data_IF_942514242719
#
_entry.id   IF_942514242719
#
_cell.length_a   1.000
_cell.length_b   1.000
_cell.length_c   1.000
_cell.angle_alpha   90.00
_cell.angle_beta   90.00
_cell.angle_gamma   90.00
#
_symmetry.space_group_name_H-M   'P 1'
#
loop_
_entity.id
_entity.type
_entity.pdbx_description
1 polymer ?
#
# COMPACT_ATOMS: atom_id res chain seq x y z
N UNK A 1 17.18 25.31 -20.53
CA UNK A 1 17.82 25.85 -19.64
C UNK A 1 16.00 26.58 -18.31
N UNK A 2 15.12 26.83 -19.17
CA UNK A 2 14.16 27.03 -18.25
C UNK A 2 13.53 26.18 -17.02
N UNK A 3 13.91 24.79 -17.46
CA UNK A 3 13.72 24.07 -16.65
C UNK A 3 14.72 23.73 -15.02
N UNK A 4 16.07 23.97 -15.43
CA UNK A 4 16.96 24.33 -14.56
C UNK A 4 16.44 25.74 -14.00
N UNK A 5 16.31 26.54 -13.75
CA UNK A 5 15.72 28.03 -13.44
C UNK A 5 14.46 28.17 -12.60
N UNK A 6 13.80 27.45 -12.67
CA UNK A 6 12.50 26.72 -11.92
C UNK A 6 12.96 26.22 -11.03
N UNK A 7 14.10 24.69 -10.90
CA UNK A 7 14.67 24.06 -10.05
C UNK A 7 16.02 25.13 -8.81
N UNK A 8 16.51 26.12 -9.52
CA UNK A 8 17.20 26.43 -8.65
C UNK A 8 16.60 28.05 -7.71
N UNK A 9 15.35 28.03 -8.20
CA UNK A 9 14.44 29.38 -7.84
C UNK A 9 14.29 28.70 -6.52
N UNK A 10 13.96 29.92 -5.36
CA UNK A 10 13.94 30.15 -4.61
C UNK A 10 12.52 30.81 -3.51
N UNK A 11 11.37 29.44 -3.20
CA UNK A 11 12.04 28.49 -3.26
C UNK A 11 11.67 27.64 -4.56
N UNK A 12 12.29 26.03 -4.83
CA UNK A 12 12.55 25.53 -5.83
C UNK A 12 10.89 24.87 -6.23
N UNK A 13 10.81 25.50 -7.97
CA UNK A 13 9.60 24.98 -8.00
C UNK A 13 9.91 23.09 -8.58
N UNK A 14 10.57 22.48 -8.14
CA UNK A 14 10.46 21.17 -8.59
C UNK A 14 9.29 20.68 -9.68
N UNK A 15 8.27 20.45 -9.45
CA UNK A 15 7.32 19.63 -10.17
C UNK A 15 7.07 20.94 -12.09
N UNK A 16 7.00 22.06 -11.49
CA UNK A 16 7.44 23.05 -12.67
C UNK A 16 8.84 22.95 -13.50
N UNK A 17 9.76 22.30 -12.48
CA UNK A 17 11.21 22.18 -13.46
C UNK A 17 11.11 20.81 -14.00
N UNK A 18 10.18 19.74 -13.24
CA UNK A 18 10.28 18.73 -14.19
C UNK A 18 9.65 18.58 -15.66
N UNK A 19 8.30 19.19 -15.36
CA UNK A 19 7.37 19.33 -16.62
C UNK A 19 8.50 20.00 -17.67
N UNK A 20 9.21 21.11 -17.47
CA UNK A 20 10.15 21.63 -18.43
C UNK A 20 10.65 20.95 -19.15
N UNK A 21 12.07 19.96 -18.22
CA UNK A 21 12.46 19.22 -18.71
C UNK A 21 11.90 18.06 -19.45
N UNK A 22 10.91 17.52 -19.36
CA UNK A 22 10.31 16.46 -19.72
C UNK A 22 9.67 16.72 -21.21
N UNK A 23 9.12 17.99 -21.00
CA UNK A 23 8.91 18.68 -22.31
C UNK A 23 9.96 19.14 -23.52
N UNK A 24 10.96 19.68 -22.77
CA UNK A 24 12.59 19.85 -23.49
C UNK A 24 12.66 18.47 -23.93
N UNK A 25 12.91 17.40 -23.27
CA UNK A 25 12.79 15.71 -23.68
C UNK A 25 12.71 15.31 -24.88
N UNK A 26 10.68 15.59 -24.90
CA UNK A 26 9.86 15.24 -25.83
C UNK A 26 10.08 15.94 -26.96
N UNK A 27 10.22 17.15 -27.37
CA UNK A 27 10.45 17.69 -28.14
C UNK A 27 12.06 18.17 -28.81
N UNK A 28 12.98 17.35 -28.10
CA UNK A 28 14.70 16.63 -28.39
C UNK A 28 14.30 15.27 -29.34
N UNK A 29 13.54 14.66 -28.92
CA UNK A 29 13.45 13.31 -29.37
C UNK A 29 12.24 13.52 -30.78
N UNK A 30 11.83 14.13 -31.06
CA UNK A 30 10.73 14.45 -31.87
C UNK A 30 11.52 15.50 -33.35
N UNK A 31 12.39 16.39 -33.06
CA UNK A 31 13.22 16.71 -33.81
C UNK A 31 14.15 15.91 -34.81
N UNK A 32 14.15 14.87 -34.18
CA UNK A 32 15.30 13.64 -34.90
C UNK A 32 16.80 13.52 -33.94
N UNK A 33 17.32 12.26 -33.83
CA UNK A 33 18.55 12.05 -33.43
C UNK A 33 19.97 12.29 -34.04
N UNK A 34 19.93 13.44 -34.99
CA UNK A 34 21.02 13.81 -35.76
C UNK A 34 21.64 15.04 -35.09
N UNK A 35 21.34 15.47 -34.65
CA UNK A 35 21.58 17.41 -34.53
C UNK A 35 22.22 17.62 -32.54
N UNK A 36 21.74 16.70 -31.87
CA UNK A 36 22.35 17.22 -30.47
C UNK A 36 23.15 15.95 -30.04
N UNK A 37 24.06 16.23 -29.02
CA UNK A 37 25.48 15.47 -28.68
C UNK A 37 24.38 14.72 -27.62
N UNK A 38 24.55 13.31 -27.92
CA UNK A 38 24.31 12.39 -26.86
C UNK A 38 24.80 12.43 -25.42
N UNK A 39 25.32 13.32 -24.79
CA UNK A 39 25.89 13.94 -23.39
C UNK A 39 24.69 14.73 -23.28
N UNK A 40 24.19 15.77 -23.72
CA UNK A 40 23.15 16.86 -23.73
C UNK A 40 21.79 15.93 -23.28
N UNK A 41 21.17 14.85 -24.08
CA UNK A 41 20.25 13.83 -23.88
C UNK A 41 20.53 13.09 -22.33
N UNK A 42 22.01 12.42 -22.00
CA UNK A 42 22.03 11.93 -20.91
C UNK A 42 22.23 13.03 -19.91
N UNK A 43 22.64 14.15 -19.76
CA UNK A 43 22.46 15.25 -18.67
C UNK A 43 21.03 15.21 -18.52
N UNK A 44 20.28 15.50 -19.43
CA UNK A 44 18.96 16.06 -19.05
C UNK A 44 18.29 14.53 -18.28
N UNK A 45 18.21 13.60 -18.96
CA UNK A 45 17.93 12.09 -18.10
C UNK A 45 18.22 12.43 -16.87
N UNK A 46 19.60 12.44 -16.56
CA UNK A 46 20.75 12.75 -15.32
C UNK A 46 19.65 13.33 -13.89
N UNK A 47 20.04 14.63 -14.72
CA UNK A 47 19.49 15.51 -13.82
C UNK A 47 17.64 15.45 -13.76
N UNK A 48 16.74 14.75 -14.60
CA UNK A 48 15.34 14.23 -14.49
C UNK A 48 15.39 13.18 -13.58
N UNK A 49 16.39 12.09 -13.40
CA UNK A 49 15.92 11.30 -12.38
C UNK A 49 16.67 11.94 -11.01
N UNK A 50 17.64 12.69 -11.18
CA UNK A 50 17.83 12.98 -9.58
C UNK A 50 17.00 13.50 -8.99
N UNK A 51 15.68 14.48 -9.33
CA UNK A 51 14.74 15.36 -9.35
C UNK A 51 13.55 14.82 -9.13
N UNK A 52 13.48 13.64 -10.01
CA UNK A 52 12.31 12.58 -10.02
C UNK A 52 11.49 12.58 -8.47
N UNK A 53 12.12 11.60 -7.74
CA UNK A 53 11.63 11.89 -6.52
C UNK A 53 11.10 12.40 -5.66
N UNK A 54 11.91 13.66 -5.24
CA UNK A 54 11.35 15.12 -4.96
C UNK A 54 9.72 15.31 -5.68
N UNK A 55 10.02 15.23 -7.27
CA UNK A 55 8.38 15.35 -8.14
C UNK A 55 7.55 14.88 -7.31
N UNK A 56 7.86 13.50 -7.29
CA UNK A 56 6.65 12.63 -7.05
C UNK A 56 6.18 13.14 -5.52
N UNK A 57 7.16 13.44 -4.48
CA UNK A 57 6.56 13.60 -3.62
C UNK A 57 5.69 15.02 -3.52
N UNK A 58 6.33 15.58 -4.29
CA UNK A 58 5.30 17.09 -4.68
C UNK A 58 3.99 16.63 -4.96
N UNK A 59 3.78 15.90 -6.11
CA UNK A 59 2.58 15.54 -6.07
C UNK A 59 1.72 14.74 -5.71
N UNK A 60 2.24 13.86 -5.17
CA UNK A 60 1.76 12.96 -3.92
C UNK A 60 1.29 13.73 -2.62
N UNK A 61 1.81 14.92 -2.34
CA UNK A 61 1.48 15.68 -1.31
C UNK A 61 0.12 16.86 -1.44
N UNK A 62 0.08 16.82 -2.91
CA UNK A 62 -1.38 17.59 -3.18
C UNK A 62 -2.75 17.12 -3.04
N UNK A 63 -3.15 17.77 -2.23
CA UNK A 63 -4.94 17.84 -1.59
C UNK A 63 -5.85 15.91 -2.66
N UNK A 64 -6.13 15.49 -1.96
CA UNK A 64 -6.47 14.42 -2.24
C UNK A 64 -8.28 14.60 -3.83
N UNK A 65 -8.33 16.01 -3.44
CA UNK A 65 -9.20 16.13 -4.91
C UNK A 65 -8.42 17.01 -6.19
N UNK A 66 -6.93 17.03 -6.15
CA UNK A 66 -6.12 17.22 -7.06
C UNK A 66 -5.78 15.96 -7.84
N UNK A 67 -7.18 15.34 -8.58
CA UNK A 67 -6.75 14.10 -8.77
C UNK A 67 -5.68 13.49 -10.27
N UNK A 68 -6.12 14.72 -11.09
CA UNK A 68 -5.28 15.04 -12.04
C UNK A 68 -3.17 15.19 -11.66
N UNK A 69 -2.87 16.05 -10.86
CA UNK A 69 -1.54 15.96 -10.33
C UNK A 69 -1.47 14.34 -9.47
N UNK A 70 -2.22 14.17 -8.78
CA UNK A 70 -2.02 12.99 -7.89
C UNK A 70 -1.69 12.06 -8.69
N UNK A 71 -2.55 11.66 -9.93
CA UNK A 71 -2.60 10.70 -11.13
C UNK A 71 -1.11 10.91 -11.75
N UNK A 72 -1.01 11.82 -11.77
CA UNK A 72 0.93 11.82 -12.53
C UNK A 72 1.87 11.52 -11.52
N UNK A 73 1.75 12.03 -10.17
CA UNK A 73 2.58 11.32 -9.35
C UNK A 73 2.86 9.78 -9.11
N UNK A 74 1.42 9.45 -9.26
CA UNK A 74 1.48 7.60 -8.90
C UNK A 74 2.03 7.27 -10.46
N UNK A 75 2.52 7.66 -11.70
CA UNK A 75 2.75 7.16 -12.78
C UNK A 75 4.11 7.64 -12.46
N UNK A 76 4.53 8.55 -12.24
CA UNK A 76 6.23 8.96 -12.05
C UNK A 76 6.48 7.41 -11.01
N UNK A 77 5.83 7.61 -9.70
CA UNK A 77 6.23 6.58 -9.15
C UNK A 77 6.57 5.23 -9.65
N UNK A 78 5.97 4.88 -10.31
CA UNK A 78 5.68 3.63 -11.15
C UNK A 78 6.74 3.69 -11.34
N UNK A 79 7.32 4.72 -12.76
CA UNK A 79 8.26 4.67 -13.73
C UNK A 79 9.85 4.55 -13.02
N UNK A 80 9.55 4.89 -12.08
CA UNK A 80 10.61 5.21 -11.18
C UNK A 80 10.78 3.91 -10.11
N UNK A 81 9.60 3.12 -9.65
CA UNK A 81 10.13 1.61 -9.32
C UNK A 81 10.32 0.85 -10.02
N UNK A 82 9.62 0.80 -11.78
CA UNK A 82 9.44 -0.32 -12.32
C UNK A 82 10.99 -0.10 -13.44
N UNK A 83 11.87 0.82 -12.81
CA UNK A 83 13.03 0.59 -13.81
C UNK A 83 14.02 -0.66 -13.89
N UNK A 84 13.87 -0.73 -15.22
CA UNK A 84 15.09 -2.04 -15.78
C UNK A 84 16.55 -1.67 -15.67
N UNK A 85 17.11 -0.49 -15.28
CA UNK A 85 18.14 -0.01 -15.51
C UNK A 85 18.91 0.40 -14.47
N UNK A 86 19.71 -0.92 -13.69
CA UNK A 86 20.11 -0.36 -12.29
C UNK A 86 20.72 0.79 -12.14
N UNK A 87 21.48 1.76 -13.20
CA UNK A 87 21.90 2.88 -13.36
C UNK A 87 20.62 4.20 -12.32
N UNK A 88 19.42 3.93 -12.82
CA UNK A 88 18.42 4.36 -12.69
C UNK A 88 17.89 4.00 -11.37
N UNK A 89 18.14 3.03 -10.48
CA UNK A 89 17.53 2.66 -9.53
C UNK A 89 17.65 3.18 -8.38
N UNK A 90 16.40 3.53 -7.75
CA UNK A 90 16.87 4.37 -6.22
C UNK A 90 17.71 3.99 -5.57
N UNK A 91 18.94 4.77 -5.17
CA UNK A 91 19.68 4.51 -4.45
C UNK A 91 19.04 3.94 -2.45
N UNK A 92 18.09 5.07 -2.40
CA UNK A 92 17.54 4.80 -1.17
C UNK A 92 16.17 4.28 -1.27
N UNK A 93 15.62 3.43 -1.71
CA UNK A 93 14.14 2.92 -2.16
C UNK A 93 13.81 2.62 -1.08
N UNK A 94 14.11 2.17 0.00
CA UNK A 94 13.31 2.18 1.60
C UNK A 94 12.60 3.75 2.27
N UNK A 95 13.68 4.50 2.00
CA UNK A 95 13.68 6.06 2.90
C UNK A 95 12.78 6.45 1.83
N UNK A 96 12.87 6.28 0.68
CA UNK A 96 11.84 7.09 -0.36
C UNK A 96 10.50 6.51 -0.51
N UNK A 97 10.52 4.74 -0.63
CA UNK A 97 8.74 4.86 -0.37
C UNK A 97 8.04 4.72 1.03
N UNK A 98 9.14 4.99 2.23
CA UNK A 98 8.53 5.41 3.72
C UNK A 98 7.70 6.63 3.47
N UNK A 99 8.42 7.95 2.99
CA UNK A 99 7.70 8.57 2.67
C UNK A 99 6.81 8.89 1.98
N UNK A 100 6.54 7.75 0.59
CA UNK A 100 5.38 8.14 -0.44
C UNK A 100 4.30 7.24 0.12
N UNK A 101 4.78 6.78 1.25
CA UNK A 101 3.92 5.71 1.84
C UNK A 101 2.67 6.72 2.51
N UNK A 102 2.96 7.81 3.54
CA UNK A 102 2.36 8.60 4.09
C UNK A 102 1.62 9.40 3.36
N UNK A 103 1.90 9.67 2.09
CA UNK A 103 1.42 10.39 1.35
C UNK A 103 -0.03 9.77 0.30
N UNK A 104 0.31 8.14 0.43
CA UNK A 104 -0.62 7.59 -0.44
C UNK A 104 -2.59 7.43 0.28
N UNK A 105 -3.04 6.96 -0.11
CA UNK A 105 -4.13 6.66 -0.08
C UNK A 105 -4.11 5.34 -0.07
N UNK A 106 -5.34 4.26 0.42
CA UNK A 106 -5.16 3.00 0.45
C UNK A 106 -5.32 2.73 -0.97
N UNK A 107 -6.18 3.36 -1.71
CA UNK A 107 -6.94 3.23 -2.97
C UNK A 107 -5.29 3.26 -4.20
N UNK A 108 -4.60 4.12 -3.70
CA UNK A 108 -3.23 4.43 -4.69
C UNK A 108 -2.44 3.76 -4.50
N UNK A 109 -2.27 3.13 -3.25
CA UNK A 109 -1.50 1.84 -2.66
C UNK A 109 -1.58 0.76 -3.07
N UNK A 110 -2.95 0.16 -3.18
CA UNK A 110 -3.05 -1.05 -4.20
C UNK A 110 -3.17 -0.74 -5.39
N UNK A 111 -3.01 0.05 -6.09
CA UNK A 111 -3.13 0.54 -7.45
C UNK A 111 -2.09 0.28 -7.90
N UNK A 112 -0.86 0.76 -7.10
CA UNK A 112 0.81 0.89 -7.31
C UNK A 112 1.38 -0.01 -7.78
N UNK A 113 1.13 -1.31 -7.63
CA UNK A 113 1.28 -2.58 -8.01
C UNK A 113 0.88 -3.27 -9.10
N UNK A 114 -0.34 -2.95 -9.50
CA UNK A 114 -0.97 -3.54 -10.70
C UNK A 114 -0.15 -3.59 -11.80
N UNK A 115 -0.72 -4.53 -12.31
CA UNK A 115 0.46 -5.14 -13.74
C UNK A 115 1.93 -4.76 -13.46
N UNK A 116 2.34 -4.95 -12.40
CA UNK A 116 3.90 -4.94 -11.54
C UNK A 116 4.47 -5.50 -12.77
N UNK A 117 5.71 -5.26 -13.33
CA UNK A 117 6.66 -6.24 -14.05
C UNK A 117 6.99 -7.23 -13.53
N UNK A 118 7.19 -8.61 -13.46
CA UNK A 118 8.08 -10.10 -12.62
C UNK A 118 9.21 -9.77 -12.68
N UNK A 119 10.02 -8.89 -13.31
CA UNK A 119 11.75 -8.66 -12.98
C UNK A 119 11.94 -7.11 -11.78
N UNK A 120 10.53 -6.82 -11.23
CA UNK A 120 10.48 -6.32 -9.81
C UNK A 120 10.27 -6.51 -8.48
N UNK A 121 11.68 -6.80 -8.08
CA UNK A 121 11.39 -7.94 -6.97
C UNK A 121 10.82 -6.76 -6.06
N UNK A 122 9.54 -7.42 -5.08
CA UNK A 122 8.50 -6.96 -4.03
C UNK A 122 9.86 -7.10 -2.95
N UNK A 123 9.99 -5.65 -1.80
CA UNK A 123 10.45 -5.93 -0.46
C UNK A 123 8.99 -6.40 0.17
N UNK A 124 9.54 -7.36 1.19
CA UNK A 124 8.74 -7.84 1.94
C UNK A 124 7.63 -6.41 2.63
N UNK A 125 8.31 -5.22 2.74
CA UNK A 125 7.61 -4.06 3.34
C UNK A 125 6.59 -3.66 2.14
N UNK A 126 6.55 -3.66 1.51
CA UNK A 126 6.03 -3.11 0.29
C UNK A 126 4.98 -4.06 -0.16
N UNK A 127 5.00 -5.61 -0.08
CA UNK A 127 4.38 -6.70 0.12
C UNK A 127 3.14 -6.40 1.32
N UNK A 128 3.61 -5.91 2.35
CA UNK A 128 3.14 -6.43 3.62
C UNK A 128 2.28 -5.04 3.94
N UNK A 129 3.00 -3.63 3.23
CA UNK A 129 1.55 -2.48 2.95
C UNK A 129 0.77 -2.43 2.15
N UNK A 130 0.98 -3.55 0.92
CA UNK A 130 -0.19 -3.69 0.00
C UNK A 130 -1.50 -4.45 0.24
N UNK A 131 -0.65 -5.51 0.89
CA UNK A 131 -2.40 -6.34 2.19
C UNK A 131 -2.86 -5.20 3.08
N UNK A 132 -2.37 -4.20 3.49
CA UNK A 132 -3.31 -3.65 4.46
C UNK A 132 -3.80 -2.57 4.01
N UNK A 133 -3.28 -2.20 2.59
CA UNK A 133 -4.05 -1.67 2.16
C UNK A 133 -5.32 -2.22 1.24
N UNK A 134 -5.40 -3.45 0.63
CA UNK A 134 -6.21 -4.11 0.55
C UNK A 134 -7.07 -3.89 1.36
N UNK A 135 -7.08 -4.28 2.48
CA UNK A 135 -8.06 -4.45 3.79
C UNK A 135 -8.32 -2.62 3.79
N UNK A 136 -7.87 -1.74 4.00
CA UNK A 136 -8.90 -0.86 4.27
C UNK A 136 -9.16 -0.61 3.18
N UNK A 137 -8.63 -0.51 1.74
CA UNK A 137 -9.48 -0.04 0.84
C UNK A 137 -10.98 -0.62 0.44
N UNK A 138 -10.77 -2.10 0.82
CA UNK A 138 -11.86 -3.15 0.74
C UNK A 138 -12.87 -2.48 1.78
N UNK A 139 -12.69 -2.03 2.82
CA UNK A 139 -13.36 -1.86 4.00
C UNK A 139 -14.12 -0.57 3.72
N UNK A 140 -13.58 -0.02 3.07
CA UNK A 140 -13.51 1.97 2.68
C UNK A 140 -15.02 1.41 1.57
N UNK A 141 -14.56 0.89 0.65
CA UNK A 141 -15.69 0.77 -0.95
C UNK A 141 -16.04 -0.51 -0.60
N UNK A 142 -16.55 -0.80 0.23
CA UNK A 142 -17.20 -2.42 0.75
C UNK A 142 -16.95 -3.10 0.27
N UNK A 143 -15.56 -3.75 -0.48
CA UNK A 143 -15.23 -4.60 -1.22
C UNK A 143 -14.61 -5.88 -1.09
N UNK A 144 -15.66 -7.28 -0.42
CA UNK A 144 -15.17 -8.52 0.21
C UNK A 144 -13.92 -8.65 -0.21
N UNK A 145 -13.99 -8.94 -2.13
CA UNK A 145 -13.04 -9.64 -2.74
C UNK A 145 -11.69 -8.75 -2.76
N UNK A 146 -11.17 -7.85 -1.97
CA UNK A 146 -9.56 -7.12 -1.93
C UNK A 146 -9.88 -7.52 -0.24
N UNK A 147 -10.58 -7.58 0.84
CA UNK A 147 -10.43 -8.34 1.71
C UNK A 147 -9.90 -10.04 1.64
N UNK A 148 -10.28 -10.16 0.34
CA UNK A 148 -10.08 -11.95 0.04
C UNK A 148 -8.29 -11.63 -0.41
N UNK A 149 -8.28 -10.79 -1.35
CA UNK A 149 -7.35 -10.75 -2.28
C UNK A 149 -6.29 -10.29 -0.96
N UNK A 150 -5.96 -9.17 -0.04
CA UNK A 150 -5.19 -8.88 1.35
C UNK A 150 -4.69 -10.10 2.25
N UNK A 151 -5.76 -11.63 2.28
CA UNK A 151 -5.54 -12.89 2.59
C UNK A 151 -4.73 -13.75 2.48
N UNK A 152 -5.15 -13.55 0.92
CA UNK A 152 -4.09 -14.18 0.04
C UNK A 152 -2.57 -13.50 -0.06
N UNK A 153 -2.15 -12.34 0.16
CA UNK A 153 -0.79 -12.02 0.21
C UNK A 153 -0.43 -12.30 1.72
N UNK A 154 -0.92 -12.04 2.83
CA UNK A 154 -0.47 -12.51 4.14
C UNK A 154 -0.23 -13.76 4.15
N UNK A 155 -1.09 -14.67 3.23
CA UNK A 155 -0.74 -16.00 3.46
C UNK A 155 0.42 -16.50 2.71
N UNK A 156 0.63 -15.65 1.97
CA UNK A 156 2.07 -15.45 1.27
C UNK A 156 3.45 -15.12 2.01
N UNK A 157 3.38 -14.10 2.59
CA UNK A 157 4.45 -13.57 3.30
C UNK A 157 4.63 -15.09 4.42
N UNK A 158 3.29 -15.37 4.93
CA UNK A 158 3.61 -15.73 6.14
C UNK A 158 4.37 -17.67 5.78
N UNK A 159 3.97 -18.22 5.12
CA UNK A 159 4.77 -19.21 3.94
C UNK A 159 6.22 -18.44 3.65
N UNK A 160 6.88 -17.66 3.22
CA UNK A 160 7.98 -17.12 2.97
C UNK A 160 8.55 -17.03 4.51
N UNK A 161 7.75 -16.97 5.24
CA UNK A 161 8.68 -16.27 6.76
C UNK A 161 9.42 -17.74 7.31
N UNK A 162 8.23 -18.83 6.63
CA UNK A 162 8.65 -20.09 7.82
C UNK A 162 9.42 -20.90 6.75
N UNK A 163 10.20 -20.25 5.92
CA UNK A 163 11.34 -20.72 4.70
C UNK A 163 12.44 -20.17 4.62
N UNK A 164 12.44 -18.93 5.54
CA UNK A 164 13.44 -18.09 5.23
C UNK A 164 14.23 -18.08 7.16
N UNK A 165 15.54 -18.27 7.13
CA UNK A 165 16.07 -18.08 8.26
C UNK A 165 16.60 -16.69 8.62
N UNK A 166 16.45 -15.79 7.61
CA UNK A 166 16.26 -13.94 7.74
C UNK A 166 14.67 -13.58 7.84
N UNK A 167 13.78 -14.36 8.57
CA UNK A 167 12.68 -13.87 8.34
C UNK A 167 12.74 -12.34 8.83
N UNK A 168 12.66 -11.23 8.23
CA UNK A 168 12.60 -10.03 8.31
C UNK A 168 11.39 -9.56 9.47
N UNK A 169 11.51 -7.62 10.04
CA UNK A 169 10.21 -7.49 10.75
C UNK A 169 8.89 -8.38 10.89
N UNK A 170 8.55 -9.28 9.73
CA UNK A 170 7.31 -9.49 9.41
C UNK A 170 6.90 -11.31 9.60
N UNK A 171 7.70 -11.89 10.43
CA UNK A 171 7.93 -12.89 11.08
C UNK A 171 5.96 -13.70 11.13
N UNK A 172 5.24 -12.76 11.78
CA UNK A 172 3.96 -13.25 12.54
C UNK A 172 3.31 -11.80 11.75
N UNK A 173 1.77 -12.33 11.00
CA UNK A 173 1.22 -11.89 10.63
C UNK A 173 -0.31 -12.31 10.94
N UNK A 174 -0.30 -13.05 12.12
CA UNK A 174 -1.53 -13.34 12.56
C UNK A 174 -2.83 -12.74 13.02
N UNK A 175 -2.13 -11.72 13.57
CA UNK A 175 -3.42 -10.61 13.20
C UNK A 175 -4.13 -10.33 12.36
N UNK A 176 -3.11 -9.53 11.33
CA UNK A 176 -3.86 -9.46 10.10
C UNK A 176 -4.62 -10.52 9.09
N UNK A 177 -3.91 -11.12 9.28
CA UNK A 177 -4.66 -12.44 9.17
C UNK A 177 -6.30 -13.02 9.76
N UNK A 178 -6.19 -13.06 10.90
CA UNK A 178 -7.41 -13.05 11.67
C UNK A 178 -8.58 -11.84 11.09
N UNK A 179 -7.93 -10.83 11.20
CA UNK A 179 -8.78 -9.72 10.81
C UNK A 179 -9.61 -9.70 9.48
N UNK A 180 -8.69 -10.21 8.25
CA UNK A 180 -9.10 -10.45 6.95
C UNK A 180 -10.17 -11.25 6.98
N UNK A 181 -10.28 -12.30 7.96
CA UNK A 181 -10.51 -13.91 8.14
C UNK A 181 -12.06 -13.36 8.62
N UNK A 182 -12.18 -12.66 10.08
CA UNK A 182 -13.39 -12.02 10.87
C UNK A 182 -13.89 -11.17 9.29
N UNK A 183 -13.53 -10.38 8.92
CA UNK A 183 -13.98 -9.80 8.04
C UNK A 183 -14.86 -10.89 7.08
N UNK A 184 -14.56 -11.75 6.32
CA UNK A 184 -15.11 -12.94 5.51
C UNK A 184 -15.84 -13.35 6.24
N UNK A 185 -16.27 -13.43 7.51
CA UNK A 185 -16.87 -14.21 8.39
C UNK A 185 -16.95 -15.85 8.35
N UNK A 186 -15.13 -15.60 8.96
CA UNK A 186 -14.16 -16.36 8.66
C UNK A 186 -13.94 -17.26 10.18
N UNK A 187 -14.86 -17.50 11.08
CA UNK A 187 -14.10 -17.01 12.56
C UNK A 187 -13.38 -18.46 13.08
N UNK A 188 -13.53 -19.24 12.87
CA UNK A 188 -13.16 -20.78 12.77
C UNK A 188 -11.39 -20.14 12.63
N UNK A 189 -11.51 -20.14 11.44
CA UNK A 189 -10.42 -19.51 11.14
C UNK A 189 -9.21 -18.63 11.23
N UNK A 190 -9.94 -17.20 11.81
CA UNK A 190 -9.21 -16.15 12.87
C UNK A 190 -9.09 -16.84 14.37
N UNK A 191 -9.77 -17.59 14.89
CA UNK A 191 -9.24 -18.37 16.17
C UNK A 191 -7.92 -18.91 15.78
N UNK A 192 -7.80 -19.90 14.95
CA UNK A 192 -6.64 -20.39 14.84
C UNK A 192 -5.12 -19.53 14.26
N UNK A 193 -5.86 -18.67 13.69
CA UNK A 193 -4.55 -17.52 13.08
C UNK A 193 -3.45 -16.87 13.79
N UNK A 194 -4.79 -17.09 15.66
CA UNK A 194 -4.30 -16.51 16.29
C UNK A 194 -3.61 -17.04 17.27
N UNK A 195 -3.67 -18.50 16.88
CA UNK A 195 -2.93 -19.62 18.07
C UNK A 195 -3.81 -20.02 19.24
N UNK A 196 -5.16 -19.38 19.08
CA UNK A 196 -6.48 -19.41 20.25
C UNK A 196 -6.19 -21.25 20.43
N UNK A 197 -6.54 -22.22 19.36
CA UNK A 197 -6.45 -23.21 19.84
C UNK A 197 -5.38 -24.21 20.27
N UNK A 198 -3.86 -24.03 20.44
CA UNK A 198 -2.90 -24.95 20.73
C UNK A 198 -2.47 -24.33 21.00
N UNK A 199 -2.90 -22.96 22.16
CA UNK A 199 -2.21 -22.15 23.30
C UNK A 199 -0.74 -20.97 23.01
N UNK A 200 -1.01 -20.99 21.62
CA UNK A 200 0.52 -20.13 21.07
C UNK A 200 -0.27 -18.94 21.27
N UNK A 201 -0.99 -18.34 21.39
CA UNK A 201 -1.58 -16.76 21.18
C UNK A 201 -0.88 -15.85 22.26
N UNK A 202 -0.72 -14.81 22.18
CA UNK A 202 -0.38 -13.92 23.29
C UNK A 202 -1.01 -13.86 24.51
N UNK A 203 -0.69 -14.00 25.42
CA UNK A 203 -1.59 -13.93 26.27
C UNK A 203 -1.98 -12.35 26.75
N UNK A 204 -1.49 -11.33 26.43
CA UNK A 204 -2.12 -10.10 26.19
C UNK A 204 -3.64 -10.15 25.30
N UNK A 205 -3.42 -10.54 24.19
CA UNK A 205 -4.36 -10.41 23.45
C UNK A 205 -5.38 -11.74 24.10
N UNK A 206 -5.28 -12.66 24.11
CA UNK A 206 -6.13 -13.79 25.01
C UNK A 206 -6.96 -13.28 25.91
N UNK A 207 -6.31 -12.63 27.30
CA UNK A 207 -7.03 -11.91 27.82
C UNK A 207 -8.18 -10.49 27.67
N UNK A 208 -7.54 -9.71 26.27
CA UNK A 208 -8.36 -8.84 25.77
C UNK A 208 -9.64 -9.55 25.46
N UNK A 209 -9.61 -10.75 24.54
CA UNK A 209 -10.37 -11.14 24.02
C UNK A 209 -11.77 -11.44 24.68
N UNK A 210 -11.49 -12.38 26.62
CA UNK A 210 -11.91 -12.89 27.41
C UNK A 210 -12.85 -11.95 27.93
N UNK A 211 -11.66 -10.38 27.94
CA UNK A 211 -12.41 -9.25 28.96
C UNK A 211 -13.69 -9.06 28.40
N UNK A 212 -14.01 -9.23 27.30
CA UNK A 212 -14.89 -8.65 25.76
C UNK A 212 -15.77 -9.66 25.57
N UNK A 213 -15.39 -10.55 25.95
CA UNK A 213 -16.54 -12.16 26.08
C UNK A 213 -17.44 -12.46 26.43
N UNK A 214 -18.64 -11.49 27.76
CA UNK A 214 -18.74 -11.74 28.36
C UNK A 214 -19.72 -13.71 28.83
N UNK A 215 -20.44 -13.73 27.35
CA UNK A 215 -20.59 -15.19 27.00
C UNK A 215 -20.16 -16.27 26.94
N UNK A 216 -18.31 -16.09 27.08
CA UNK A 216 -17.39 -17.09 27.62
C UNK A 216 -17.16 -18.19 25.73
N UNK A 217 -18.02 -16.81 24.67
CA UNK A 217 -18.08 -17.33 23.20
C UNK A 217 -17.11 -15.90 22.76
N UNK A 218 -16.04 -16.52 22.15
CA UNK A 218 -14.42 -15.89 21.90
C UNK A 218 -15.41 -14.36 20.52
N UNK A 219 -16.06 -14.03 19.93
CA UNK A 219 -17.03 -14.16 18.86
C UNK A 219 -16.97 -12.05 19.22
N UNK A 220 -17.53 -11.49 20.50
CA UNK A 220 -17.49 -10.87 20.70
C UNK A 220 -16.40 -9.70 21.11
N UNK A 221 -15.30 -10.69 21.53
CA UNK A 221 -13.78 -10.03 21.90
C UNK A 221 -12.96 -10.19 20.59
N UNK A 222 -13.31 -11.39 19.27
CA UNK A 222 -13.06 -10.99 18.32
C UNK A 222 -13.42 -9.89 17.29
N UNK A 223 -14.21 -9.39 17.44
CA UNK A 223 -15.57 -8.38 16.62
C UNK A 223 -13.90 -7.28 16.59
N UNK A 224 -14.47 -6.87 18.46
CA UNK A 224 -13.89 -6.05 19.17
C UNK A 224 -12.86 -5.82 18.95
N UNK A 225 -11.33 -6.83 18.51
CA UNK A 225 -10.41 -6.84 18.22
C UNK A 225 -9.95 -6.62 16.91
N UNK A 226 -10.63 -6.86 15.88
CA UNK A 226 -10.72 -6.33 14.92
C UNK A 226 -11.07 -4.94 14.44
N UNK A 227 -12.35 -4.30 15.20
CA UNK A 227 -12.59 -3.04 15.44
C UNK A 227 -11.43 -2.16 15.74
N UNK A 228 -10.83 -2.91 17.17
CA UNK A 228 -9.77 -2.14 17.13
C UNK A 228 -8.56 -1.68 16.70
N UNK A 229 -7.98 -2.58 15.69
CA UNK A 229 -7.32 -2.96 14.85
C UNK A 229 -7.32 -2.14 14.30
N UNK A 230 -8.43 -2.35 13.08
CA UNK A 230 -8.77 -1.19 11.85
C UNK A 230 -8.57 0.11 12.31
N UNK A 231 -9.18 0.61 13.18
CA UNK A 231 -9.53 2.02 14.02
C UNK A 231 -7.89 2.48 14.26
N UNK A 232 -6.90 1.63 15.33
CA UNK A 232 -5.98 2.30 15.54
C UNK A 232 -4.43 1.90 15.03
N UNK A 233 -4.67 0.75 14.33
CA UNK A 233 -3.24 0.09 13.45
C UNK A 233 -3.11 0.40 11.95
N UNK A 234 -4.54 -0.16 10.88
CA UNK A 234 -4.42 -0.31 9.58
C UNK A 234 -4.93 1.27 8.69
N UNK A 235 -6.15 1.93 9.51
CA UNK A 235 -6.55 2.57 9.07
C UNK A 235 -5.90 4.38 9.03
N UNK A 236 -4.96 4.86 10.20
CA UNK A 236 -3.80 5.68 9.96
C UNK A 236 -2.79 5.47 9.17
N UNK A 237 -2.40 4.40 8.50
CA UNK A 237 -1.19 4.11 7.81
C UNK A 237 -1.91 5.02 6.50
N UNK A 238 -3.28 5.45 6.20
CA UNK A 238 -3.40 5.71 4.65
C UNK A 238 -4.05 7.19 4.50
N UNK A 239 -3.49 7.90 4.18
CA UNK A 239 -4.02 9.33 4.09
C UNK A 239 -5.40 9.45 3.82
N UNK A 240 -6.42 9.77 4.17
CA UNK A 240 -7.41 10.16 4.30
C UNK A 240 -8.55 9.08 4.88
N UNK A 241 -7.82 8.30 5.00
CA UNK A 241 -8.67 7.18 5.78
C UNK A 241 -8.84 7.29 7.69
N UNK A 242 -7.93 7.88 8.08
CA UNK A 242 -7.85 8.11 9.41
C UNK A 242 -9.44 9.27 9.85
N UNK A 243 -9.39 10.17 8.68
CA UNK A 243 -10.74 11.28 9.06
C UNK A 243 -11.87 10.33 8.53
N UNK A 244 -11.61 9.69 7.57
CA UNK A 244 -13.04 8.59 7.47
C UNK A 244 -13.51 7.58 8.48
N UNK A 245 -12.85 7.44 9.45
CA UNK A 245 -13.34 6.17 10.51
C UNK A 245 -13.07 5.17 10.27
N UNK A 246 -12.70 4.26 10.96
CA UNK A 246 -13.30 2.74 10.80
C UNK A 246 -14.62 2.41 10.65
N UNK A 247 -15.27 2.02 10.01
CA UNK A 247 -16.36 1.29 10.14
C UNK A 247 -16.50 -0.16 11.19
N UNK A 248 -17.41 -0.08 12.05
CA UNK A 248 -17.34 -1.56 13.00
C UNK A 248 -17.42 -3.07 12.04
N UNK A 249 -17.25 -3.97 11.96
CA UNK A 249 -17.70 -5.15 11.91
C UNK A 249 -19.21 -5.33 11.38
N UNK A 250 -19.89 -4.81 12.95
CA UNK A 250 -21.23 -4.48 12.77
C UNK A 250 -21.72 -4.03 11.67
N UNK A 251 -21.74 -3.11 11.02
CA UNK A 251 -21.53 -1.75 10.13
C UNK A 251 -21.16 -2.80 8.65
N UNK A 252 -19.66 -3.29 8.58
CA UNK A 252 -19.40 -3.87 7.57
C UNK A 252 -20.38 -5.37 6.89
N UNK A 253 -21.13 -5.58 8.27
CA UNK A 253 -21.76 -7.35 7.71
C UNK A 253 -22.98 -6.46 7.44
N UNK A 254 -23.47 -5.83 8.13
CA UNK A 254 -25.05 -4.74 7.55
C UNK A 254 -24.76 -4.43 6.05
N UNK A 255 -23.88 -4.38 5.12
CA UNK A 255 -23.64 -4.25 4.02
C UNK A 255 -24.06 -4.86 3.17
N UNK A 256 -25.30 -5.18 2.23
CA UNK A 256 -25.73 -6.53 1.37
C UNK A 256 -24.98 -6.65 0.45
N UNK A 257 -23.77 -6.31 0.10
CA UNK A 257 -22.86 -6.57 -0.69
C UNK A 257 -22.00 -7.58 0.00
N UNK A 258 -21.44 -7.57 1.27
CA UNK A 258 -20.68 -8.13 2.16
C UNK A 258 -21.26 -9.66 2.36
N UNK A 259 -22.74 -9.43 2.56
CA UNK A 259 -23.98 -10.44 3.44
C UNK A 259 -23.83 -11.38 2.26
N UNK A 260 -24.03 -11.23 0.66
CA UNK A 260 -24.15 -11.46 -0.23
C UNK A 260 -22.60 -12.01 -0.63
N UNK A 261 -21.30 -12.05 -0.76
CA UNK A 261 -20.39 -12.44 -0.56
C UNK A 261 -20.29 -13.59 0.63
N UNK A 262 -20.31 -13.58 1.36
CA UNK A 262 -20.23 -14.14 2.47
C UNK A 262 -20.91 -15.38 2.46
N UNK A 263 -22.20 -15.42 1.96
CA UNK A 263 -23.04 -16.23 1.99
C UNK A 263 -22.90 -17.22 1.01
N UNK A 264 -22.06 -16.75 -0.18
CA UNK A 264 -21.59 -17.44 -1.45
C UNK A 264 -20.17 -18.14 -0.95
N UNK A 265 -19.28 -17.71 -0.32
CA UNK A 265 -18.78 -18.58 0.46
C UNK A 265 -18.83 -19.24 1.06
N UNK A 266 -19.75 -19.34 2.40
CA UNK A 266 -20.06 -20.49 3.13
C UNK A 266 -21.40 -21.69 2.78
N UNK A 267 -21.21 -21.43 1.26
CA UNK A 267 -22.30 -22.40 0.41
C UNK A 267 -21.58 -23.42 -0.51
N UNK A 268 -19.77 -23.00 -0.26
CA UNK A 268 -18.88 -23.47 -1.04
C UNK A 268 -18.49 -24.75 -0.18
N UNK A 269 -18.16 -24.01 0.99
CA UNK A 269 -17.31 -24.89 2.09
C UNK A 269 -18.16 -26.16 2.92
#
# INVERSE_FOLDING_TARGET
EYGHMALVANPPRIAEGCELIEMGSKTLSAVGTNSFAPEVRRNIAMTYHDMAPGYVLELLSMPLESKAERALGLRALRSLLWTKDPSQALEKRADFMEQANELLTAREQTALFIDAPDYIPADSDEVYKSALAHVVAGVIERKPMMIADASEILDQIQLASKHSDNAGHFSDVGVERAVCQLLLGQIEEAEHSLGLYDGSADPGLVQFIEDRSPSGDYVEGLCAMADQWLADVAFPLFRGAAEQGAPTLEEWFATPNVQGFVSRMNSFA
#
